data_IF_722003877467
#
_entry.id   IF_722003877467
#
_cell.length_a   1.000
_cell.length_b   1.000
_cell.length_c   1.000
_cell.angle_alpha   90.00
_cell.angle_beta   90.00
_cell.angle_gamma   90.00
#
_symmetry.space_group_name_H-M   'P 1'
#
loop_
_entity.id
_entity.type
_entity.pdbx_description
1 polymer ?
#
# COMPACT_ATOMS: atom_id res chain seq x y z
N UNK A 1 -34.53 -10.36 -9.14
CA UNK A 1 -33.12 -10.91 -8.07
C UNK A 1 -32.10 -11.76 -8.80
N UNK A 2 -32.32 -12.50 -9.86
CA UNK A 2 -31.47 -13.16 -10.29
C UNK A 2 -30.50 -12.53 -11.10
N UNK A 3 -30.72 -11.33 -11.62
CA UNK A 3 -29.88 -10.26 -12.79
C UNK A 3 -28.74 -9.82 -11.69
N UNK A 4 -28.60 -9.92 -10.62
CA UNK A 4 -27.80 -9.46 -9.85
C UNK A 4 -26.38 -10.58 -10.02
N UNK A 5 -26.95 -11.64 -9.43
CA UNK A 5 -26.16 -12.54 -9.70
C UNK A 5 -25.38 -13.20 -10.36
N UNK A 6 -25.75 -13.05 -12.22
CA UNK A 6 -24.81 -13.30 -12.92
C UNK A 6 -23.93 -12.50 -13.15
N UNK A 7 -23.72 -10.80 -13.09
CA UNK A 7 -23.26 -10.23 -12.65
C UNK A 7 -22.05 -10.31 -11.90
N UNK A 8 -22.26 -10.74 -10.77
CA UNK A 8 -21.32 -11.05 -9.58
C UNK A 8 -20.76 -12.70 -10.02
N UNK A 9 -21.23 -13.56 -10.50
CA UNK A 9 -20.79 -14.81 -10.94
C UNK A 9 -19.57 -14.96 -10.91
N UNK A 10 -19.38 -14.87 -12.01
CA UNK A 10 -17.87 -14.68 -12.89
C UNK A 10 -16.81 -13.84 -12.04
N UNK A 11 -16.48 -12.70 -11.38
CA UNK A 11 -16.02 -12.43 -10.46
C UNK A 11 -15.59 -13.25 -9.16
N UNK A 12 -16.49 -14.05 -8.76
CA UNK A 12 -16.60 -15.09 -7.42
C UNK A 12 -15.71 -16.34 -8.23
N UNK A 13 -16.32 -16.79 -9.59
CA UNK A 13 -15.80 -17.81 -9.63
C UNK A 13 -13.98 -17.18 -10.17
N UNK A 14 -13.56 -16.22 -10.51
CA UNK A 14 -12.23 -16.38 -10.80
C UNK A 14 -11.13 -16.22 -9.61
N UNK A 15 -12.27 -15.24 -8.47
CA UNK A 15 -11.55 -15.02 -7.00
C UNK A 15 -10.98 -16.68 -6.40
N UNK A 16 -12.33 -17.95 -6.40
CA UNK A 16 -12.41 -18.79 -6.22
C UNK A 16 -10.84 -19.45 -6.83
N UNK A 17 -10.95 -19.51 -8.51
CA UNK A 17 -9.64 -19.88 -9.26
C UNK A 17 -8.56 -19.95 -8.32
N UNK A 18 -8.62 -18.24 -8.62
CA UNK A 18 -7.25 -17.84 -7.98
C UNK A 18 -6.73 -18.58 -6.32
N UNK A 19 -7.57 -18.34 -5.77
CA UNK A 19 -7.36 -18.83 -4.35
C UNK A 19 -7.05 -20.51 -4.36
N UNK A 20 -8.16 -21.13 -4.96
CA UNK A 20 -7.29 -22.50 -5.40
C UNK A 20 -5.72 -22.90 -6.44
N UNK A 21 -5.41 -21.47 -7.25
CA UNK A 21 -4.40 -21.56 -8.09
C UNK A 21 -3.25 -21.45 -7.29
N UNK A 22 -3.23 -20.70 -6.14
CA UNK A 22 -2.40 -19.90 -4.90
C UNK A 22 -1.98 -21.33 -4.35
N UNK A 23 -3.28 -21.46 -3.24
CA UNK A 23 -2.89 -22.59 -2.74
C UNK A 23 -2.36 -23.95 -3.11
N UNK A 24 -3.01 -24.20 -4.15
CA UNK A 24 -2.84 -24.99 -5.27
C UNK A 24 -1.25 -25.80 -5.18
N UNK A 25 -0.75 -24.49 -5.63
CA UNK A 25 0.97 -24.10 -6.28
C UNK A 25 1.70 -24.61 -5.25
N UNK A 26 1.27 -23.85 -3.59
CA UNK A 26 2.24 -24.24 -2.78
C UNK A 26 1.91 -25.47 -2.17
N UNK A 27 0.30 -25.73 -2.34
CA UNK A 27 0.35 -27.32 -1.93
C UNK A 27 1.10 -28.51 -2.79
N UNK A 28 0.83 -28.07 -4.15
CA UNK A 28 2.24 -29.24 -5.20
C UNK A 28 3.69 -28.70 -4.12
N UNK A 29 4.03 -27.54 -4.34
CA UNK A 29 5.63 -27.44 -4.31
C UNK A 29 6.12 -28.23 -2.65
N UNK A 30 5.14 -27.92 -1.41
CA UNK A 30 5.19 -28.41 -0.53
C UNK A 30 5.03 -30.32 -0.73
N UNK A 31 5.01 -30.91 -1.84
CA UNK A 31 4.32 -32.46 -1.87
C UNK A 31 5.37 -32.94 -2.35
N UNK A 32 6.23 -31.92 -3.95
CA UNK A 32 7.27 -32.86 -4.79
C UNK A 32 8.66 -32.15 -3.96
N UNK A 33 8.96 -31.27 -3.49
CA UNK A 33 9.90 -30.65 -2.66
C UNK A 33 10.74 -32.24 -1.77
N UNK A 34 11.71 -32.12 -1.81
CA UNK A 34 13.14 -32.93 -0.61
C UNK A 34 12.63 -32.14 0.67
N UNK A 35 11.90 -32.59 1.59
CA UNK A 35 11.90 -32.47 2.64
C UNK A 35 13.22 -33.12 3.68
N UNK A 36 14.29 -32.10 3.61
CA UNK A 36 15.46 -32.16 4.55
C UNK A 36 15.80 -30.62 5.08
N UNK A 37 15.01 -30.55 6.43
CA UNK A 37 15.91 -29.70 7.03
C UNK A 37 16.98 -30.04 8.59
N UNK A 38 17.67 -28.92 8.51
CA UNK A 38 18.83 -28.94 9.07
C UNK A 38 19.08 -27.98 9.83
N UNK A 39 19.36 -27.75 11.59
CA UNK A 39 19.78 -26.70 11.74
C UNK A 39 20.21 -25.51 11.37
N UNK A 40 21.01 -25.82 10.32
CA UNK A 40 21.95 -24.56 9.66
C UNK A 40 20.52 -24.12 8.50
N UNK A 41 19.96 -24.87 7.73
CA UNK A 41 19.19 -24.69 6.86
C UNK A 41 17.88 -23.75 7.65
N UNK A 42 17.43 -23.73 8.69
CA UNK A 42 16.52 -23.45 9.71
C UNK A 42 16.80 -21.41 10.10
N UNK A 43 18.79 -21.77 10.23
CA UNK A 43 18.76 -19.85 11.01
C UNK A 43 18.46 -19.07 9.46
N UNK A 44 18.06 -18.08 9.79
CA UNK A 44 17.55 -16.65 9.53
C UNK A 44 18.62 -15.90 8.15
N UNK A 45 19.80 -16.63 8.58
CA UNK A 45 20.50 -15.99 7.73
C UNK A 45 21.95 -16.76 7.70
N UNK A 46 22.31 -16.60 6.71
CA UNK A 46 23.23 -18.00 5.85
C UNK A 46 25.29 -17.99 6.20
N UNK A 47 25.10 -16.27 6.44
CA UNK A 47 26.72 -16.47 6.80
C UNK A 47 27.21 -16.70 7.89
N UNK A 48 26.38 -17.17 9.00
CA UNK A 48 26.72 -17.80 10.52
C UNK A 48 26.73 -16.15 11.34
N UNK A 49 26.58 -15.23 11.03
CA UNK A 49 25.82 -13.96 12.14
C UNK A 49 25.11 -14.31 12.64
N UNK A 50 24.50 -14.42 13.93
CA UNK A 50 23.71 -14.99 14.92
C UNK A 50 22.93 -13.36 14.80
N UNK A 51 21.55 -13.57 14.64
CA UNK A 51 20.94 -12.18 15.16
C UNK A 51 20.99 -11.32 16.56
N UNK A 52 21.59 -10.58 16.65
CA UNK A 52 22.00 -9.71 17.46
C UNK A 52 21.03 -8.40 17.73
N UNK A 53 20.49 -8.57 19.09
CA UNK A 53 19.43 -7.52 19.59
C UNK A 53 17.85 -8.24 19.27
N UNK A 54 16.98 -6.84 19.64
CA UNK A 54 15.89 -6.90 19.85
C UNK A 54 15.31 -6.63 18.48
N UNK A 55 13.99 -7.60 17.76
CA UNK A 55 13.17 -7.48 16.58
C UNK A 55 12.22 -6.13 16.32
N UNK A 56 12.58 -5.67 17.60
CA UNK A 56 11.73 -4.08 17.82
C UNK A 56 12.57 -3.33 18.02
N UNK A 57 13.05 -2.57 17.10
CA UNK A 57 13.59 -1.49 16.93
C UNK A 57 12.77 -0.52 16.30
N UNK A 58 13.03 1.24 16.45
CA UNK A 58 12.73 2.44 16.00
C UNK A 58 13.03 2.35 14.43
N UNK A 59 12.21 2.10 13.80
CA UNK A 59 12.61 2.30 12.38
C UNK A 59 12.37 4.01 12.20
N UNK A 60 12.37 4.74 10.78
CA UNK A 60 12.74 6.00 10.39
C UNK A 60 11.10 6.37 10.51
N UNK A 61 10.78 7.46 11.46
CA UNK A 61 9.09 8.01 11.21
C UNK A 61 8.90 8.17 9.68
N UNK A 62 10.03 8.32 9.24
CA UNK A 62 9.47 9.02 7.22
C UNK A 62 8.05 7.40 7.09
N UNK A 63 8.35 6.53 7.68
CA UNK A 63 7.45 4.99 6.65
C UNK A 63 6.08 5.44 7.48
N UNK A 64 6.27 5.54 8.53
CA UNK A 64 4.63 6.26 9.08
C UNK A 64 4.12 7.63 8.57
N UNK A 65 4.92 8.74 8.31
CA UNK A 65 4.52 9.93 6.92
C UNK A 65 3.82 9.54 5.76
N UNK A 66 4.67 8.71 5.50
CA UNK A 66 4.28 8.29 3.86
C UNK A 66 2.83 7.37 3.88
N UNK A 67 2.95 6.50 5.00
CA UNK A 67 1.27 5.95 4.71
C UNK A 67 0.38 6.72 5.58
N UNK A 68 0.64 7.91 6.01
CA UNK A 68 -0.60 8.93 6.80
C UNK A 68 -0.18 9.70 5.34
N UNK A 69 -0.04 10.10 4.70
CA UNK A 69 0.05 10.78 3.25
C UNK A 69 -0.91 10.01 2.56
N UNK A 70 -0.75 8.79 1.95
CA UNK A 70 -1.00 7.88 1.36
C UNK A 70 -2.79 7.60 1.45
N UNK A 71 -3.00 7.40 2.93
CA UNK A 71 -3.78 7.35 3.41
C UNK A 71 -5.06 8.43 3.37
N UNK A 72 -4.56 9.78 3.41
CA UNK A 72 -5.41 10.43 3.14
C UNK A 72 -5.60 10.74 1.60
N UNK A 73 -4.39 10.42 0.77
CA UNK A 73 -5.03 10.28 -0.79
C UNK A 73 -6.15 9.42 -1.00
N UNK A 74 -5.83 8.20 -0.38
CA UNK A 74 -7.22 7.09 -0.59
C UNK A 74 -8.55 7.30 -0.42
N UNK A 75 -8.68 8.19 1.05
CA UNK A 75 -9.60 8.35 1.33
C UNK A 75 -10.48 9.80 0.18
N UNK A 76 -9.06 10.51 -0.12
CA UNK A 76 -9.67 11.54 -1.32
C UNK A 76 -10.26 11.05 -2.17
N UNK A 77 -9.93 10.00 -3.01
CA UNK A 77 -10.35 8.75 -4.52
C UNK A 77 -11.53 8.44 -3.83
N UNK A 78 -11.93 7.71 -2.40
CA UNK A 78 -12.88 7.38 -2.10
C UNK A 78 -13.94 7.85 -2.16
N UNK A 79 -14.06 9.05 -2.12
CA UNK A 79 -14.88 10.10 -1.73
C UNK A 79 -15.56 11.29 -3.17
N UNK A 80 -14.36 10.99 -4.02
CA UNK A 80 -15.00 11.26 -5.60
C UNK A 80 -15.74 10.35 -6.54
N UNK A 81 -15.42 9.03 -6.05
CA UNK A 81 -16.61 8.29 -6.58
C UNK A 81 -17.99 8.42 -6.80
N UNK A 82 -18.88 8.55 -5.16
CA UNK A 82 -20.17 9.10 -5.33
C UNK A 82 -20.40 9.66 -6.54
N UNK A 83 -19.38 11.27 -6.52
CA UNK A 83 -19.75 12.45 -6.88
C UNK A 83 -19.51 12.17 -8.51
N UNK A 84 -18.51 11.22 -8.65
CA UNK A 84 -18.85 11.20 -10.48
C UNK A 84 -20.22 10.10 -11.06
N UNK A 85 -20.70 9.30 -9.88
CA UNK A 85 -21.86 8.75 -10.39
C UNK A 85 -23.03 9.46 -10.91
N UNK A 86 -23.15 10.66 -9.69
CA UNK A 86 -23.99 11.50 -9.92
C UNK A 86 -23.92 12.48 -11.04
N UNK A 87 -22.91 12.71 -11.45
CA UNK A 87 -22.21 13.94 -12.26
C UNK A 87 -23.16 14.89 -13.32
N UNK A 88 -23.74 12.99 -13.79
CA UNK A 88 -24.39 13.07 -15.06
C UNK A 88 -25.60 13.97 -14.61
N UNK A 89 -26.51 13.69 -13.25
CA UNK A 89 -27.70 13.89 -13.01
C UNK A 89 -27.64 15.53 -12.81
N UNK A 90 -26.28 16.15 -12.40
CA UNK A 90 -26.24 17.33 -12.11
C UNK A 90 -25.94 18.18 -13.23
N UNK A 91 -25.12 17.50 -14.16
CA UNK A 91 -25.33 18.15 -15.59
C UNK A 91 -26.32 18.98 -16.30
N UNK A 92 -27.33 17.93 -16.09
CA UNK A 92 -28.82 17.84 -17.19
C UNK A 92 -29.66 18.64 -16.10
N UNK A 93 -29.82 18.64 -14.52
CA UNK A 93 -30.10 20.16 -14.06
C UNK A 93 -29.14 21.82 -14.14
N UNK A 94 -27.99 22.06 -15.17
CA UNK A 94 -27.67 22.98 -14.89
C UNK A 94 -26.33 22.90 -13.79
N UNK A 95 -26.36 22.29 -12.99
CA UNK A 95 -25.31 22.43 -11.90
C UNK A 95 -23.77 22.29 -12.22
N UNK A 96 -23.97 21.32 -13.24
CA UNK A 96 -22.52 20.69 -13.36
C UNK A 96 -21.29 21.31 -12.97
N UNK A 97 -21.23 22.62 -13.28
CA UNK A 97 -20.26 23.43 -13.32
C UNK A 97 -20.02 23.73 -12.27
N UNK A 98 -20.75 23.83 -10.96
CA UNK A 98 -20.60 24.06 -9.59
C UNK A 98 -20.44 22.48 -8.99
N UNK A 99 -21.08 21.36 -9.06
CA UNK A 99 -20.27 20.34 -8.64
C UNK A 99 -18.86 19.97 -9.45
N UNK A 100 -18.56 20.05 -10.74
CA UNK A 100 -17.46 20.28 -10.66
C UNK A 100 -16.09 21.18 -10.19
N UNK A 101 -16.27 22.61 -9.88
CA UNK A 101 -15.46 23.59 -9.22
C UNK A 101 -15.56 23.09 -7.71
N UNK A 102 -16.67 22.47 -7.16
CA UNK A 102 -16.35 22.00 -5.53
C UNK A 102 -15.96 20.91 -5.59
N UNK A 103 -15.82 19.74 -6.68
CA UNK A 103 -14.35 18.84 -6.81
C UNK A 103 -13.03 19.22 -7.30
N UNK A 104 -13.39 19.84 -8.03
CA UNK A 104 -11.76 20.54 -8.03
C UNK A 104 -10.73 21.28 -7.34
N UNK A 105 -11.71 21.95 -6.27
CA UNK A 105 -11.37 22.89 -5.02
C UNK A 105 -11.05 21.77 -3.82
N UNK A 106 -11.82 20.59 -4.01
CA UNK A 106 -11.41 19.55 -3.03
C UNK A 106 -9.87 18.20 -3.62
N UNK A 107 -9.46 18.49 -4.81
CA UNK A 107 -8.32 18.36 -5.10
C UNK A 107 -7.24 19.19 -5.17
N UNK A 108 -7.80 20.47 -5.27
CA UNK A 108 -7.02 21.62 -4.64
C UNK A 108 -6.02 21.52 -3.65
N UNK A 109 -7.12 21.50 -2.81
CA UNK A 109 -6.92 22.01 -0.73
C UNK A 109 -5.46 20.42 -0.29
N UNK A 110 -6.20 19.51 -1.14
CA UNK A 110 -5.65 18.36 -0.53
C UNK A 110 -4.12 18.33 -1.44
N UNK A 111 -4.26 18.45 -2.38
CA UNK A 111 -3.31 18.29 -3.14
C UNK A 111 -1.88 19.32 -2.83
N UNK A 112 -2.49 20.94 -2.39
CA UNK A 112 -1.72 21.65 -1.61
C UNK A 112 -1.09 21.38 -0.15
N UNK A 113 -1.67 20.54 0.13
CA UNK A 113 -1.38 20.12 1.58
C UNK A 113 -0.19 19.00 1.32
N UNK A 114 -0.45 18.09 0.15
CA UNK A 114 1.22 16.77 -0.77
C UNK A 114 2.51 17.88 -1.12
N UNK A 115 1.85 18.88 -1.19
CA UNK A 115 3.11 20.42 -1.66
C UNK A 115 3.82 20.85 -0.92
N UNK A 116 2.99 21.06 0.34
CA UNK A 116 3.59 21.24 1.51
C UNK A 116 4.41 20.18 2.28
N UNK A 117 3.58 19.31 2.50
CA UNK A 117 4.72 18.08 2.63
C UNK A 117 6.19 18.00 1.98
N UNK A 118 6.04 17.93 0.83
CA UNK A 118 7.25 17.63 0.15
C UNK A 118 7.87 18.80 -0.17
N UNK A 119 7.93 20.37 0.16
CA UNK A 119 8.35 21.35 0.31
C UNK A 119 8.92 21.12 1.44
N UNK A 120 8.74 21.23 1.98
CA UNK A 120 9.60 20.32 3.25
C UNK A 120 10.31 19.36 3.69
N UNK A 121 10.28 18.45 3.47
CA UNK A 121 10.98 17.25 2.92
C UNK A 121 11.06 16.50 3.54
N UNK A 122 9.58 16.11 4.25
CA UNK A 122 8.96 15.15 4.97
C UNK A 122 9.20 14.06 3.99
N UNK A 123 8.73 13.81 2.61
CA UNK A 123 9.10 13.01 1.54
C UNK A 123 10.03 12.53 1.41
N UNK A 124 11.10 13.36 1.40
CA UNK A 124 12.99 13.18 1.20
C UNK A 124 13.23 11.87 1.67
N UNK A 125 13.75 11.19 1.08
CA UNK A 125 14.75 9.90 1.44
C UNK A 125 16.04 9.96 1.75
N UNK A 126 16.84 9.82 2.84
CA UNK A 126 17.96 9.73 3.86
C UNK A 126 18.91 8.89 2.71
N UNK A 127 19.92 9.42 1.82
CA UNK A 127 20.94 8.91 1.32
C UNK A 127 21.67 8.56 2.00
N UNK A 128 22.13 7.48 2.48
CA UNK A 128 23.05 6.54 3.18
C UNK A 128 23.22 6.83 4.53
N UNK A 129 23.61 5.65 5.56
CA UNK A 129 24.17 6.36 6.60
C UNK A 129 25.06 6.77 6.91
N UNK A 130 25.43 8.36 7.51
CA UNK A 130 27.05 8.81 8.02
C UNK A 130 27.52 7.89 9.01
N UNK A 131 28.35 6.97 8.55
CA UNK A 131 28.96 6.70 9.51
C UNK A 131 29.93 7.38 10.02
N UNK A 132 29.87 7.68 11.80
CA UNK A 132 30.71 9.18 11.79
C UNK A 132 31.94 7.96 12.19
N UNK A 133 32.69 8.38 11.52
CA UNK A 133 34.51 7.44 11.38
C UNK A 133 35.30 8.13 12.43
N UNK A 134 35.02 9.12 13.55
CA UNK A 134 35.35 9.90 14.38
C UNK A 134 35.50 9.74 16.09
N UNK A 135 35.55 8.44 16.13
CA UNK A 135 35.90 7.99 17.61
C UNK A 135 36.78 6.30 17.35
N UNK A 136 37.89 6.49 17.89
CA UNK A 136 38.05 6.48 18.99
C UNK A 136 37.65 5.78 20.52
N UNK A 137 37.49 4.75 19.82
CA UNK A 137 37.13 3.08 20.90
C UNK A 137 38.20 3.30 21.52
N UNK A 138 37.88 3.73 22.97
CA UNK A 138 38.49 3.48 23.78
C UNK A 138 38.04 2.27 24.75
#
# INVERSE_FOLDING_TARGET
MSQNFDVYMPVLILAAVAVVAFFGTLLVGRLVRPNNPTELKLTPYECGEEPTGSAWSNFNVRFYVIALVFLIFDVEGALMFPVATVYKNFVDIGQGGAVLGSLLLFIVILSLGLVYCWKKGDLDWVKSFQANINGKDK
#
